data_IF_706428471426
#
_entry.id   IF_706428471426
#
_cell.length_a   1.000
_cell.length_b   1.000
_cell.length_c   1.000
_cell.angle_alpha   90.00
_cell.angle_beta   90.00
_cell.angle_gamma   90.00
#
_symmetry.space_group_name_H-M   'P 1'
#
loop_
_entity.id
_entity.type
_entity.pdbx_description
1 polymer ?
#
# COMPACT_ATOMS: atom_id res chain seq x y z
N UNK A 1 -27.99 -44.98 -7.05
CA UNK A 1 -28.04 -44.20 -6.88
C UNK A 1 -27.90 -43.43 -5.57
N UNK A 2 -27.50 -44.48 -4.62
CA UNK A 2 -26.88 -44.57 -3.47
C UNK A 2 -25.53 -45.12 -2.49
N UNK A 3 -24.60 -45.11 -3.37
CA UNK A 3 -23.13 -45.07 -3.16
C UNK A 3 -22.22 -44.65 -3.25
N UNK A 4 -22.34 -42.80 -4.15
CA UNK A 4 -21.17 -42.17 -4.16
C UNK A 4 -21.71 -41.23 -2.83
N UNK A 5 -22.40 -41.21 -2.27
CA UNK A 5 -22.90 -40.18 -1.09
C UNK A 5 -22.02 -40.36 0.33
N UNK A 6 -21.24 -41.65 0.57
CA UNK A 6 -20.43 -41.92 1.30
C UNK A 6 -18.70 -41.62 1.50
N UNK A 7 -18.35 -41.38 0.18
CA UNK A 7 -16.71 -41.28 -0.37
C UNK A 7 -16.52 -39.53 0.37
N UNK A 8 -17.54 -38.81 0.27
CA UNK A 8 -17.44 -37.13 0.03
C UNK A 8 -17.49 -36.77 1.72
N UNK A 9 -18.32 -37.93 2.67
CA UNK A 9 -18.05 -37.12 4.07
C UNK A 9 -17.01 -37.59 4.96
N UNK A 10 -15.71 -38.23 4.23
CA UNK A 10 -14.67 -38.35 5.19
C UNK A 10 -13.65 -37.77 4.44
N UNK A 11 -13.66 -36.75 3.64
CA UNK A 11 -12.59 -35.44 3.30
C UNK A 11 -13.08 -34.61 3.61
N UNK A 12 -14.18 -34.43 4.10
CA UNK A 12 -14.40 -32.58 4.89
C UNK A 12 -14.08 -33.18 6.15
N UNK A 13 -13.72 -33.86 7.02
CA UNK A 13 -13.76 -34.48 8.40
C UNK A 13 -12.08 -34.02 8.85
N UNK A 14 -11.36 -33.90 7.70
CA UNK A 14 -9.58 -33.20 7.92
C UNK A 14 -8.79 -32.40 7.41
N UNK A 15 -9.89 -30.99 6.45
CA UNK A 15 -9.61 -29.72 6.32
C UNK A 15 -10.48 -28.96 7.54
N UNK A 16 -9.85 -28.99 9.10
CA UNK A 16 -10.44 -28.28 10.10
C UNK A 16 -9.10 -27.69 10.55
N UNK A 17 -7.95 -27.20 10.02
CA UNK A 17 -7.00 -26.37 10.96
C UNK A 17 -6.55 -25.34 10.18
N UNK A 18 -7.02 -23.80 10.58
CA UNK A 18 -6.74 -22.78 9.91
C UNK A 18 -6.62 -21.99 8.74
N UNK A 19 -7.46 -21.32 8.10
CA UNK A 19 -7.15 -20.20 7.16
C UNK A 19 -8.72 -19.60 7.02
N UNK A 20 -8.42 -19.01 8.82
CA UNK A 20 -9.28 -17.66 8.20
C UNK A 20 -8.18 -16.66 8.98
N UNK A 21 -7.77 -15.73 8.06
CA UNK A 21 -6.72 -14.73 9.06
C UNK A 21 -7.79 -13.47 8.83
N UNK A 22 -8.52 -13.15 9.63
CA UNK A 22 -8.95 -11.78 10.02
C UNK A 22 -8.03 -10.65 9.47
N UNK A 23 -8.34 -9.59 9.27
CA UNK A 23 -7.20 -8.54 9.26
C UNK A 23 -7.73 -6.98 9.47
N UNK A 24 -7.11 -6.46 10.50
CA UNK A 24 -7.82 -5.45 10.85
C UNK A 24 -7.54 -3.86 10.12
N UNK A 25 -8.76 -2.79 9.54
CA UNK A 25 -7.98 -1.95 9.16
C UNK A 25 -9.11 -0.86 10.04
N UNK A 26 -8.05 0.43 10.39
CA UNK A 26 -8.35 1.48 10.96
C UNK A 26 -9.63 2.29 10.22
N UNK A 27 -10.92 2.34 10.00
CA UNK A 27 -11.82 3.56 9.66
C UNK A 27 -12.18 4.69 10.95
N UNK A 28 -11.72 5.79 9.98
CA UNK A 28 -12.52 6.65 10.59
C UNK A 28 -13.65 6.97 11.22
N UNK A 29 -14.31 7.05 12.24
CA UNK A 29 -15.75 6.95 12.42
C UNK A 29 -15.73 8.26 13.11
N UNK A 30 -15.97 9.33 12.40
CA UNK A 30 -16.48 10.73 12.75
C UNK A 30 -15.42 11.25 13.52
N UNK A 31 -15.61 11.74 14.73
CA UNK A 31 -14.77 12.19 15.60
C UNK A 31 -13.43 10.97 16.31
N UNK A 32 -13.79 9.66 15.85
CA UNK A 32 -12.86 8.73 16.70
C UNK A 32 -12.26 7.60 15.40
N UNK A 33 -11.46 7.20 16.02
CA UNK A 33 -10.18 6.41 15.07
C UNK A 33 -10.57 4.96 15.79
N UNK A 34 -11.46 4.42 14.90
CA UNK A 34 -11.91 2.83 15.20
C UNK A 34 -11.22 1.78 14.28
N UNK A 35 -10.95 1.02 15.46
CA UNK A 35 -10.04 -0.30 14.83
C UNK A 35 -11.59 -1.29 14.74
N UNK A 36 -11.42 -1.66 13.77
CA UNK A 36 -12.53 -2.98 13.25
C UNK A 36 -11.58 -3.68 12.56
N UNK A 37 -12.19 -5.12 13.16
CA UNK A 37 -11.66 -6.32 12.53
C UNK A 37 -12.47 -6.66 10.77
N UNK A 38 -12.26 -6.70 10.65
CA UNK A 38 -13.23 -7.02 8.75
C UNK A 38 -12.75 -8.30 8.73
N UNK A 39 -13.53 -9.42 8.22
CA UNK A 39 -13.66 -10.71 8.14
C UNK A 39 -13.44 -10.77 6.39
N UNK A 40 -11.93 -10.87 5.92
CA UNK A 40 -11.48 -11.10 4.68
C UNK A 40 -12.63 -11.74 4.14
N UNK A 41 -13.83 -11.53 2.89
CA UNK A 41 -14.21 -11.45 2.20
C UNK A 41 -13.28 -12.20 0.65
N UNK A 42 -14.23 -12.90 0.36
CA UNK A 42 -13.20 -14.01 -0.50
C UNK A 42 -12.62 -13.26 -1.46
N UNK A 43 -13.16 -11.78 -2.03
CA UNK A 43 -12.57 -10.75 -2.99
C UNK A 43 -11.46 -10.10 -2.34
N UNK A 44 -10.61 -10.37 -1.17
CA UNK A 44 -9.80 -9.51 -0.67
C UNK A 44 -8.71 -10.92 -0.13
N UNK A 45 -8.77 -11.96 -0.31
CA UNK A 45 -7.94 -12.95 -0.36
C UNK A 45 -6.28 -13.05 -1.48
N UNK A 46 -7.32 -11.96 -2.77
CA UNK A 46 -6.58 -11.64 -3.82
C UNK A 46 -4.82 -10.35 -3.40
N UNK A 47 -5.11 -10.05 -2.49
CA UNK A 47 -4.11 -9.30 -2.27
C UNK A 47 -3.32 -9.21 -1.34
N UNK A 48 -1.80 -8.89 -1.87
CA UNK A 48 -0.48 -9.67 -1.14
C UNK A 48 -0.66 -8.97 0.34
N UNK A 49 -0.38 -9.73 1.39
CA UNK A 49 -0.72 -9.70 2.90
C UNK A 49 0.11 -8.05 3.13
N UNK A 50 1.09 -8.24 2.61
CA UNK A 50 1.62 -6.99 2.53
C UNK A 50 1.31 -5.35 2.52
N UNK A 51 0.57 -5.65 1.10
CA UNK A 51 -0.58 -4.48 0.92
C UNK A 51 -1.36 -3.87 2.15
N UNK A 52 -2.11 -5.12 2.79
CA UNK A 52 -2.99 -4.65 3.70
C UNK A 52 -2.69 -4.26 4.59
N UNK A 53 -1.46 -4.62 4.82
CA UNK A 53 -0.83 -4.52 6.16
C UNK A 53 -0.15 -2.96 6.01
N UNK A 54 0.58 -2.19 5.17
CA UNK A 54 0.72 -1.29 4.54
C UNK A 54 -0.36 -0.22 4.85
N UNK A 55 -1.34 -0.47 3.96
CA UNK A 55 -2.51 0.16 3.91
C UNK A 55 -3.09 0.36 5.20
N UNK A 56 -3.34 -0.66 6.49
CA UNK A 56 -3.62 -0.53 7.82
C UNK A 56 -2.83 0.35 8.54
N UNK A 57 -1.56 -0.08 8.14
CA UNK A 57 -0.67 1.24 8.84
C UNK A 57 -0.65 2.25 8.63
N UNK A 58 -0.73 2.54 7.55
CA UNK A 58 -1.05 4.07 7.06
C UNK A 58 -2.17 4.75 7.78
N UNK A 59 -3.03 3.97 7.32
CA UNK A 59 -4.43 3.97 8.11
C UNK A 59 -4.30 5.13 9.31
N UNK A 60 -3.77 3.99 10.51
CA UNK A 60 -3.61 4.17 11.77
C UNK A 60 -2.77 5.93 11.65
N UNK A 61 -1.57 5.71 11.26
CA UNK A 61 -1.08 7.50 11.61
C UNK A 61 -1.57 8.32 10.95
N UNK A 62 -2.56 8.38 9.55
CA UNK A 62 -3.35 9.58 9.52
C UNK A 62 -4.41 9.35 10.61
N UNK A 63 -5.12 8.76 10.81
CA UNK A 63 -5.99 8.74 11.85
C UNK A 63 -5.47 8.86 13.04
N UNK A 64 -4.59 8.70 14.01
CA UNK A 64 -3.95 9.91 15.21
C UNK A 64 -3.84 10.63 14.98
N UNK A 65 -3.43 11.18 13.38
CA UNK A 65 -3.03 12.91 13.18
C UNK A 65 -4.18 13.45 12.91
N UNK A 66 -5.56 13.00 12.65
CA UNK A 66 -6.67 13.79 12.07
C UNK A 66 -7.43 13.90 13.22
N UNK A 67 -7.26 13.16 14.36
CA UNK A 67 -7.84 12.94 16.20
C UNK A 67 -7.08 13.33 17.25
N UNK A 68 -6.02 14.34 16.93
CA UNK A 68 -5.09 14.77 17.93
C UNK A 68 -5.53 15.13 18.95
N UNK A 69 -6.65 16.00 19.04
CA UNK A 69 -6.89 16.73 20.04
C UNK A 69 -8.42 16.06 21.00
N UNK A 70 -8.63 14.81 20.05
CA UNK A 70 -9.65 14.02 20.88
C UNK A 70 -8.87 12.74 21.91
N UNK A 71 -7.37 12.84 21.62
CA UNK A 71 -6.45 12.07 22.42
C UNK A 71 -6.47 13.03 23.55
N UNK A 72 -5.78 14.27 23.34
CA UNK A 72 -5.48 15.26 24.30
C UNK A 72 -6.01 16.44 23.86
N UNK A 73 -7.06 16.85 24.88
CA UNK A 73 -7.45 18.40 24.55
C UNK A 73 -7.00 19.21 24.58
N UNK A 74 -6.12 19.47 25.56
CA UNK A 74 -5.15 20.71 25.61
C UNK A 74 -3.70 20.65 24.45
N UNK A 75 -4.10 20.05 23.41
CA UNK A 75 -3.49 19.79 22.39
C UNK A 75 -3.86 20.46 21.12
N UNK A 76 -3.60 22.14 20.99
CA UNK A 76 -3.69 22.52 19.82
C UNK A 76 -4.51 22.25 18.65
N UNK A 77 -5.00 22.71 17.88
CA UNK A 77 -5.34 22.02 16.72
C UNK A 77 -4.37 23.08 15.37
N UNK A 78 -4.15 22.24 14.71
CA UNK A 78 -3.05 22.08 13.60
C UNK A 78 -3.33 22.65 12.28
N UNK A 79 -2.61 23.82 11.91
CA UNK A 79 -3.26 24.66 10.46
C UNK A 79 -2.66 23.64 9.42
N UNK A 80 -1.39 23.51 9.38
CA UNK A 80 -0.45 22.87 8.31
C UNK A 80 -0.37 21.38 8.69
N UNK A 81 -0.92 20.52 9.49
CA UNK A 81 -0.47 18.30 9.30
C UNK A 81 -1.08 18.17 8.25
N UNK A 82 0.01 17.90 7.47
CA UNK A 82 0.09 16.80 6.13
C UNK A 82 -0.68 15.48 6.54
N UNK A 83 -0.63 14.77 4.94
CA UNK A 83 -1.31 13.35 5.13
C UNK A 83 0.04 13.07 4.77
N UNK A 84 -0.19 11.73 5.96
CA UNK A 84 1.16 10.72 5.76
C UNK A 84 0.99 9.47 4.31
N UNK A 85 2.17 9.27 3.70
CA UNK A 85 2.53 8.61 2.76
C UNK A 85 3.04 7.62 2.78
N UNK A 86 2.69 6.29 2.30
CA UNK A 86 3.87 5.34 2.32
C UNK A 86 5.17 5.30 1.68
N UNK A 87 5.93 5.07 2.34
CA UNK A 87 7.31 5.07 1.71
C UNK A 87 8.09 3.68 1.55
N UNK A 88 8.38 3.17 0.32
CA UNK A 88 8.94 1.60 0.25
C UNK A 88 10.04 2.12 0.44
N UNK A 89 11.19 2.80 0.33
CA UNK A 89 12.52 2.99 1.00
C UNK A 89 12.68 2.96 2.49
N UNK A 90 11.56 3.52 3.30
CA UNK A 90 11.44 3.75 4.55
C UNK A 90 11.29 2.50 5.09
N UNK A 91 10.16 1.71 4.32
CA UNK A 91 9.62 0.68 4.87
C UNK A 91 11.28 -0.46 4.60
N UNK A 92 11.86 -0.73 3.53
CA UNK A 92 13.00 -1.64 3.17
C UNK A 92 13.79 -1.56 4.20
N UNK A 93 14.10 -0.22 4.74
CA UNK A 93 15.24 -0.05 6.07
C UNK A 93 14.81 -0.66 7.49
N UNK A 94 13.68 -0.04 7.54
CA UNK A 94 12.98 -1.12 8.77
C UNK A 94 12.87 -2.55 8.47
N UNK A 95 12.72 -2.92 7.39
CA UNK A 95 13.13 -4.68 7.64
C UNK A 95 14.48 -5.46 7.06
N UNK A 96 15.22 -4.55 6.59
CA UNK A 96 16.72 -5.02 6.72
C UNK A 96 16.68 -5.07 7.84
N UNK A 97 17.05 -3.92 9.03
CA UNK A 97 17.20 -3.40 10.45
C UNK A 97 16.75 -4.75 11.42
N UNK A 98 15.41 -4.77 10.83
CA UNK A 98 14.52 -6.28 11.55
C UNK A 98 15.19 -7.71 11.47
N UNK A 99 15.82 -8.23 10.21
CA UNK A 99 16.45 -8.85 9.10
C UNK A 99 17.90 -9.37 10.06
N UNK A 100 18.38 -8.01 10.56
CA UNK A 100 19.84 -7.85 11.38
C UNK A 100 19.47 -8.45 13.10
N UNK A 101 18.28 -8.03 12.94
CA UNK A 101 18.19 -8.60 14.58
C UNK A 101 17.39 -9.84 14.73
N UNK A 102 17.46 -10.78 13.83
CA UNK A 102 17.41 -11.75 13.86
C UNK A 102 18.69 -12.26 14.12
N UNK A 103 19.57 -12.27 13.97
CA UNK A 103 20.96 -12.66 13.57
C UNK A 103 21.38 -12.49 15.47
N UNK A 104 21.04 -11.21 15.48
CA UNK A 104 21.93 -10.79 16.63
C UNK A 104 21.01 -10.81 18.38
N UNK A 105 21.57 -10.90 19.22
CA UNK A 105 20.62 -10.44 20.52
C UNK A 105 20.04 -9.19 20.87
N UNK A 106 21.10 -7.98 20.70
CA UNK A 106 20.79 -6.66 21.05
C UNK A 106 20.13 -6.07 20.04
N UNK A 107 18.71 -6.36 19.27
CA UNK A 107 18.30 -5.38 18.85
C UNK A 107 17.55 -4.01 19.05
N UNK A 108 18.65 -3.08 19.18
CA UNK A 108 17.97 -1.67 19.28
C UNK A 108 17.25 -0.59 18.43
N UNK A 109 16.85 0.60 18.95
CA UNK A 109 16.64 1.56 18.00
C UNK A 109 17.85 2.20 17.64
N UNK A 110 17.84 2.47 15.72
CA UNK A 110 18.62 2.60 15.37
C UNK A 110 18.53 4.10 14.70
N UNK A 111 19.79 4.72 15.59
CA UNK A 111 20.19 6.24 15.14
C UNK A 111 20.84 6.69 14.03
N UNK A 112 19.83 6.99 12.98
CA UNK A 112 20.22 7.33 11.44
C UNK A 112 21.28 8.56 11.78
N UNK A 113 21.87 8.46 10.46
CA UNK A 113 23.11 9.72 10.81
C UNK A 113 22.09 11.36 10.04
N UNK A 114 22.54 12.21 10.45
CA UNK A 114 21.95 13.54 10.22
C UNK A 114 21.30 13.79 8.73
N UNK A 115 22.06 13.32 8.17
CA UNK A 115 22.02 13.44 6.37
C UNK A 115 21.00 12.89 5.75
N UNK A 116 20.54 11.55 6.57
CA UNK A 116 19.58 10.40 6.01
C UNK A 116 18.00 11.35 6.22
N UNK A 117 18.01 12.02 7.23
CA UNK A 117 16.61 12.52 7.26
C UNK A 117 15.39 11.69 7.55
N UNK A 118 15.98 10.65 8.52
CA UNK A 118 14.85 9.97 8.99
C UNK A 118 15.53 9.76 10.68
N UNK A 119 13.72 9.38 11.31
CA UNK A 119 13.87 8.92 12.39
C UNK A 119 12.90 7.69 12.37
N UNK A 120 13.13 7.49 13.52
CA UNK A 120 12.72 6.00 13.60
C UNK A 120 11.67 6.03 15.21
N UNK A 121 10.74 5.24 15.05
CA UNK A 121 10.07 4.58 16.48
C UNK A 121 10.50 2.73 16.65
N UNK A 122 11.00 2.39 17.67
CA UNK A 122 10.99 1.24 17.58
C UNK A 122 10.02 0.60 19.24
N UNK A 123 9.99 -0.17 18.92
CA UNK A 123 9.39 -1.60 20.43
C UNK A 123 9.29 -2.80 20.17
N UNK A 124 10.14 -3.69 21.37
CA UNK A 124 10.21 -4.70 21.63
C UNK A 124 8.97 -5.66 22.15
N UNK A 125 8.61 -5.90 22.55
CA UNK A 125 7.03 -6.82 23.04
C UNK A 125 7.75 -8.18 23.77
N UNK A 126 7.63 -8.48 24.59
CA UNK A 126 6.94 -10.16 24.80
C UNK A 126 5.92 -10.42 25.03
N UNK A 127 5.22 -11.44 24.24
CA UNK A 127 4.26 -11.81 24.67
C UNK A 127 3.55 -13.17 25.17
N UNK A 128 3.30 -13.81 25.51
CA UNK A 128 2.80 -15.01 25.94
C UNK A 128 1.57 -15.85 24.18
N UNK A 129 2.39 -16.94 24.34
CA UNK A 129 1.24 -17.20 23.12
C UNK A 129 -0.56 -17.46 23.39
N UNK A 130 -0.69 -17.35 24.65
CA UNK A 130 -2.06 -17.48 25.02
C UNK A 130 -2.42 -15.72 25.20
N UNK A 131 -1.58 -14.93 24.11
CA UNK A 131 -2.13 -13.34 24.33
C UNK A 131 -3.49 -13.52 23.44
N UNK A 132 -4.15 -12.54 23.78
CA UNK A 132 -5.57 -12.43 23.54
C UNK A 132 -5.88 -12.05 21.90
N UNK A 133 -4.71 -10.90 21.42
CA UNK A 133 -4.47 -10.17 20.34
C UNK A 133 -3.91 -11.10 19.43
N UNK A 134 -4.68 -11.96 18.71
CA UNK A 134 -3.70 -12.92 17.93
C UNK A 134 -3.24 -12.65 16.52
N UNK A 135 -4.22 -11.38 15.92
CA UNK A 135 -3.90 -10.91 14.66
C UNK A 135 -2.74 -9.28 14.84
N UNK A 136 -1.13 -9.79 13.69
CA UNK A 136 -0.09 -8.94 14.09
C UNK A 136 -0.57 -7.69 13.86
N UNK A 137 -1.05 -7.44 13.00
CA UNK A 137 -1.58 -6.11 12.38
C UNK A 137 -2.27 -5.25 13.21
N UNK A 138 -3.15 -5.69 14.07
CA UNK A 138 -3.78 -5.30 15.45
C UNK A 138 -2.97 -4.97 16.58
N UNK A 139 -2.13 -5.88 16.79
CA UNK A 139 -0.76 -5.60 18.01
C UNK A 139 0.22 -4.52 17.16
N UNK A 140 0.56 -4.48 16.11
CA UNK A 140 1.09 -3.32 15.49
C UNK A 140 0.35 -2.10 15.47
N UNK A 141 -0.49 -2.27 15.18
CA UNK A 141 -1.71 -0.86 15.30
C UNK A 141 -2.20 -0.11 16.69
N UNK A 142 -1.69 -1.40 17.76
CA UNK A 142 -2.01 -1.37 18.73
C UNK A 142 -0.78 -0.53 19.46
N UNK A 143 0.59 -0.80 19.03
CA UNK A 143 1.79 -0.21 19.54
C UNK A 143 1.65 1.56 18.82
N UNK A 144 1.42 1.49 17.28
CA UNK A 144 1.51 2.80 16.84
C UNK A 144 0.71 3.82 17.71
N UNK A 145 -0.82 3.31 18.25
CA UNK A 145 -1.40 3.54 19.15
C UNK A 145 -0.72 4.36 20.68
N UNK A 146 -0.33 3.29 21.00
CA UNK A 146 0.57 3.40 21.92
C UNK A 146 1.42 5.21 22.29
N UNK A 147 2.22 4.89 21.12
CA UNK A 147 2.95 6.22 20.81
C UNK A 147 2.21 6.99 20.37
N UNK A 148 1.04 7.33 19.98
CA UNK A 148 0.33 8.71 20.24
C UNK A 148 -0.11 8.94 21.50
N UNK A 149 -0.44 7.83 22.28
CA UNK A 149 -1.06 7.99 23.36
C UNK A 149 0.15 8.70 24.48
N UNK A 150 1.35 9.21 24.12
CA UNK A 150 1.93 9.60 25.15
C UNK A 150 1.83 11.01 25.47
N UNK A 151 1.21 11.75 24.54
CA UNK A 151 0.98 12.75 25.23
C UNK A 151 -0.72 13.15 25.55
N UNK A 152 -1.22 11.83 26.36
CA UNK A 152 -1.91 12.09 26.81
C UNK A 152 -1.97 12.67 28.13
N UNK A 153 -0.74 12.99 28.83
CA UNK A 153 0.01 13.39 30.28
C UNK A 153 0.28 14.62 29.88
N UNK A 154 1.11 15.05 28.71
CA UNK A 154 1.72 16.08 28.23
C UNK A 154 1.06 17.45 28.11
N UNK A 155 1.35 18.97 28.91
CA UNK A 155 0.87 20.32 27.94
C UNK A 155 0.74 19.87 26.66
N UNK A 156 -0.06 20.79 25.81
CA UNK A 156 0.09 21.34 24.70
C UNK A 156 0.87 22.64 24.21
N UNK A 157 1.56 23.40 25.25
CA UNK A 157 2.21 24.18 25.40
C UNK A 157 3.84 23.62 24.34
N UNK A 158 3.94 22.34 24.64
CA UNK A 158 5.08 21.50 24.24
C UNK A 158 5.03 21.84 22.53
N UNK A 159 3.93 22.20 21.47
CA UNK A 159 3.80 21.78 20.49
C UNK A 159 4.65 23.32 19.60
N UNK A 160 4.34 24.03 20.82
CA UNK A 160 5.04 25.58 20.20
C UNK A 160 6.56 25.69 20.42
N UNK A 161 6.76 24.99 20.90
CA UNK A 161 8.19 25.19 21.72
C UNK A 161 9.06 23.60 22.17
N UNK A 162 9.35 22.69 20.79
CA UNK A 162 9.63 21.58 20.95
C UNK A 162 11.01 21.23 21.83
N UNK A 163 11.20 20.88 23.30
CA UNK A 163 12.23 20.53 23.89
C UNK A 163 12.55 19.06 23.89
N UNK A 164 13.47 18.16 23.45
CA UNK A 164 13.76 17.06 23.44
C UNK A 164 14.07 16.30 24.80
N UNK A 165 15.11 17.41 25.31
CA UNK A 165 15.50 17.07 26.30
C UNK A 165 14.24 16.78 27.50
N UNK A 166 13.07 17.57 27.20
CA UNK A 166 12.30 17.33 28.78
C UNK A 166 11.15 16.54 28.54
N UNK A 167 11.43 15.25 27.34
CA UNK A 167 10.48 14.61 27.48
C UNK A 167 10.69 13.21 26.95
N UNK A 168 10.18 12.44 28.06
CA UNK A 168 10.69 10.75 28.41
C UNK A 168 10.89 9.95 27.69
N UNK A 169 9.79 9.88 26.74
CA UNK A 169 8.63 9.48 25.75
C UNK A 169 8.77 10.37 24.26
N UNK A 170 9.06 9.90 23.07
CA UNK A 170 9.21 11.16 21.95
C UNK A 170 8.53 10.03 20.62
N UNK A 171 8.43 9.38 20.87
CA UNK A 171 7.55 8.51 19.25
C UNK A 171 6.79 9.55 18.88
N UNK A 172 6.09 9.90 19.90
CA UNK A 172 4.55 10.48 19.22
C UNK A 172 5.10 11.86 18.45
N UNK A 173 5.83 12.59 18.65
CA UNK A 173 6.34 13.35 17.69
C UNK A 173 6.59 13.10 16.43
N UNK A 174 7.09 11.85 15.90
CA UNK A 174 7.02 11.38 15.01
C UNK A 174 5.83 11.18 14.28
N UNK A 175 4.64 11.14 14.80
CA UNK A 175 3.36 10.75 14.60
C UNK A 175 2.78 12.08 13.98
N UNK A 176 3.27 13.39 15.08
CA UNK A 176 2.11 14.55 15.20
C UNK A 176 2.64 15.31 14.35
N UNK A 177 4.10 15.72 13.69
CA UNK A 177 5.01 16.39 13.07
C UNK A 177 4.52 17.07 12.21
N UNK A 178 4.31 18.32 11.84
CA UNK A 178 3.39 18.97 10.57
C UNK A 178 4.01 18.36 9.34
N UNK A 179 5.66 18.58 9.15
CA UNK A 179 6.56 18.48 8.10
C UNK A 179 6.54 16.68 8.01
N UNK A 180 6.74 16.37 8.65
CA UNK A 180 6.77 14.46 8.68
C UNK A 180 5.26 13.78 7.79
N UNK A 181 5.58 13.36 6.72
CA UNK A 181 4.70 13.09 5.67
C UNK A 181 5.07 11.75 5.05
N UNK A 182 6.36 10.82 5.20
CA UNK A 182 6.51 9.77 4.92
C UNK A 182 6.85 8.57 6.12
N UNK A 183 6.30 7.70 5.47
CA UNK A 183 6.56 6.44 6.74
C UNK A 183 6.55 5.07 6.07
N UNK A 184 7.13 4.69 6.87
CA UNK A 184 7.43 3.05 6.23
C UNK A 184 7.90 1.92 7.64
N UNK A 185 6.86 1.35 7.75
CA UNK A 185 7.06 0.00 8.77
C UNK A 185 7.39 -1.31 8.53
N UNK A 186 7.55 -2.07 9.35
CA UNK A 186 7.99 -3.60 9.26
C UNK A 186 7.94 -3.99 10.90
N UNK A 187 7.65 -5.12 10.96
CA UNK A 187 7.42 -6.29 12.26
C UNK A 187 7.38 -7.64 12.26
N UNK A 188 8.43 -8.04 13.38
CA UNK A 188 8.50 -9.86 13.01
C UNK A 188 8.37 -10.06 14.66
N UNK A 189 8.08 -11.12 14.73
CA UNK A 189 8.31 -12.54 15.86
C UNK A 189 9.16 -13.33 15.57
N UNK A 190 9.72 -13.45 17.00
CA UNK A 190 10.94 -13.99 17.48
C UNK A 190 10.52 -15.47 18.52
N UNK A 191 10.35 -16.39 18.27
CA UNK A 191 10.33 -17.58 19.10
C UNK A 191 10.99 -17.48 20.48
N UNK A 192 10.79 -17.56 21.55
CA UNK A 192 11.95 -17.60 22.82
C UNK A 192 12.00 -18.46 23.39
N UNK A 193 10.78 -19.16 23.64
CA UNK A 193 10.29 -20.39 24.29
C UNK A 193 9.16 -21.02 24.29
N UNK A 194 8.98 -22.08 24.32
CA UNK A 194 7.69 -22.76 23.99
C UNK A 194 6.36 -21.92 24.44
N UNK A 195 6.44 -20.79 25.29
CA UNK A 195 5.04 -20.27 26.03
C UNK A 195 5.26 -18.79 25.39
N UNK A 196 6.17 -18.30 25.18
CA UNK A 196 6.27 -17.03 25.03
C UNK A 196 7.22 -16.54 23.57
N UNK A 197 6.86 -15.56 23.02
CA UNK A 197 7.78 -14.74 21.60
C UNK A 197 7.93 -13.39 21.86
N UNK A 198 8.42 -13.10 21.71
CA UNK A 198 9.34 -11.42 21.31
C UNK A 198 8.55 -10.81 19.64
N UNK A 199 8.21 -9.71 19.70
CA UNK A 199 8.06 -9.21 18.39
C UNK A 199 9.01 -7.65 18.58
N UNK A 200 9.17 -7.49 17.48
CA UNK A 200 9.64 -6.21 17.27
C UNK A 200 9.24 -5.53 16.03
N UNK A 201 8.77 -4.03 16.86
CA UNK A 201 7.75 -3.15 15.53
C UNK A 201 8.90 -2.39 15.11
N UNK A 202 9.23 -1.77 14.37
CA UNK A 202 9.56 -0.35 13.68
C UNK A 202 8.93 0.06 12.66
N UNK A 203 8.79 1.64 13.00
CA UNK A 203 8.69 2.33 11.58
C UNK A 203 9.52 3.55 11.65
N UNK A 204 10.08 3.87 10.21
CA UNK A 204 11.04 4.85 9.67
C UNK A 204 9.97 6.01 8.99
N UNK A 205 10.42 7.26 9.60
CA UNK A 205 9.53 8.28 9.10
C UNK A 205 10.46 9.58 8.21
N UNK A 206 10.25 10.36 7.39
CA UNK A 206 10.72 11.47 7.12
C UNK A 206 9.77 12.64 6.62
N UNK A 207 10.51 14.00 6.35
CA UNK A 207 11.93 13.94 6.67
C UNK A 207 11.85 14.21 8.04
N UNK A 208 13.21 14.30 8.91
CA UNK A 208 13.41 14.34 9.99
C UNK A 208 14.22 15.14 10.49
N UNK A 209 14.07 16.65 9.87
CA UNK A 209 14.66 17.69 10.21
C UNK A 209 13.82 18.86 11.38
N UNK A 210 13.52 18.10 12.61
CA UNK A 210 12.94 19.06 14.14
C UNK A 210 13.88 19.59 14.67
N UNK A 211 14.26 20.40 14.85
CA UNK A 211 15.17 21.14 15.68
C UNK A 211 14.55 21.40 17.64
N UNK A 212 15.62 21.81 17.63
CA UNK A 212 14.50 21.91 19.61
C UNK A 212 14.61 23.62 19.36
N UNK A 213 13.49 23.91 20.29
CA UNK A 213 13.02 25.04 19.71
C UNK A 213 11.86 25.46 18.56
N UNK A 214 11.60 24.51 17.76
CA UNK A 214 10.91 24.87 16.89
C UNK A 214 9.31 24.07 17.18
N UNK A 215 8.28 24.64 16.52
CA UNK A 215 7.26 24.28 16.37
C UNK A 215 7.00 22.67 15.81
N UNK A 216 6.31 22.33 16.81
CA UNK A 216 6.00 20.34 16.02
C UNK A 216 4.77 20.88 14.69
N UNK A 217 3.73 21.55 14.92
CA UNK A 217 3.09 22.33 13.99
C UNK A 217 1.90 23.22 14.49
N UNK A 218 1.82 24.06 13.32
CA UNK A 218 1.22 25.44 13.62
C UNK A 218 -0.18 25.88 14.40
N UNK A 219 0.01 25.91 15.14
CA UNK A 219 -1.66 26.40 16.44
C UNK A 219 -2.73 27.11 15.50
N UNK A 220 -3.98 26.54 15.35
CA UNK A 220 -4.73 27.63 14.45
C UNK A 220 -6.20 26.69 14.29
N UNK A 221 -6.89 27.18 13.26
CA UNK A 221 -7.75 26.08 12.57
C UNK A 221 -7.90 25.25 11.34
N UNK A 222 -8.13 23.76 11.60
CA UNK A 222 -7.37 23.15 10.76
C UNK A 222 -7.34 23.67 9.32
N UNK A 223 -6.11 22.96 8.37
CA UNK A 223 -6.10 22.80 7.34
C UNK A 223 -6.32 24.91 6.90
N UNK A 224 -6.42 25.76 8.00
CA UNK A 224 -6.05 27.44 7.11
C UNK A 224 -4.40 27.91 7.10
N UNK A 225 -3.89 26.56 6.76
CA UNK A 225 -2.02 27.20 6.26
C UNK A 225 -1.43 25.52 5.73
N UNK A 226 -2.67 25.06 4.97
CA UNK A 226 -1.50 23.91 4.33
C UNK A 226 -0.87 24.51 3.44
N UNK A 227 -0.14 24.27 2.62
CA UNK A 227 0.96 24.42 1.96
C UNK A 227 0.47 25.00 0.27
N UNK A 228 1.47 25.03 -0.14
CA UNK A 228 1.29 25.72 -1.46
C UNK A 228 0.47 23.73 -2.92
N UNK A 229 -0.71 24.36 -3.10
CA UNK A 229 -0.97 23.34 -3.91
C UNK A 229 -2.09 22.15 -3.34
N UNK A 230 -1.98 21.99 -1.56
CA UNK A 230 -2.45 21.16 -0.98
C UNK A 230 -3.94 22.13 -0.24
N UNK A 231 -4.53 20.99 -0.10
CA UNK A 231 -5.92 21.37 0.74
C UNK A 231 -6.47 20.28 1.55
N UNK A 232 -7.51 20.93 2.44
CA UNK A 232 -8.15 19.95 3.76
C UNK A 232 -8.28 18.56 2.63
N UNK A 233 -7.83 17.10 3.39
CA UNK A 233 -8.04 15.78 2.48
C UNK A 233 -9.83 15.90 2.81
N UNK A 234 -10.58 15.26 2.29
CA UNK A 234 -11.83 14.93 2.08
C UNK A 234 -12.37 13.68 3.75
N UNK A 235 -11.81 13.00 3.67
CA UNK A 235 -11.49 11.64 4.88
C UNK A 235 -10.66 12.16 5.94
N UNK A 236 -9.76 12.22 5.83
CA UNK A 236 -8.68 13.11 7.08
C UNK A 236 -9.05 14.68 6.87
N UNK A 237 -9.79 14.99 6.99
CA UNK A 237 -10.65 16.42 7.10
C UNK A 237 -9.87 17.21 8.35
N UNK A 238 -8.89 17.20 8.44
CA UNK A 238 -7.89 17.99 9.22
C UNK A 238 -6.21 17.46 8.97
N UNK A 239 -6.00 17.22 8.09
CA UNK A 239 -5.43 17.33 7.43
C UNK A 239 -5.06 17.14 5.92
N UNK A 240 -3.64 18.06 5.64
CA UNK A 240 -3.22 19.00 4.41
C UNK A 240 -3.12 17.38 3.09
N UNK A 241 -3.40 17.79 2.33
CA UNK A 241 -3.17 17.04 1.05
C UNK A 241 -2.91 17.39 -0.17
N UNK A 242 -2.48 16.60 -1.29
CA UNK A 242 -2.60 17.90 -2.48
C UNK A 242 -4.11 18.36 -2.91
N UNK A 243 -4.23 18.70 -4.07
CA UNK A 243 -5.33 18.94 -4.43
C UNK A 243 -6.24 18.16 -4.82
N UNK A 244 -5.35 16.81 -5.68
CA UNK A 244 -5.70 15.81 -6.46
C UNK A 244 -5.41 14.34 -5.93
N UNK A 245 -4.89 14.48 -4.57
CA UNK A 245 -5.40 13.58 -3.42
C UNK A 245 -6.94 13.66 -3.18
N UNK A 246 -7.53 13.02 -3.59
CA UNK A 246 -9.16 12.71 -4.04
C UNK A 246 -9.10 11.31 -3.07
N UNK A 247 -9.19 11.37 -1.65
CA UNK A 247 -9.43 10.51 -1.20
C UNK A 247 -9.85 8.75 -1.77
N UNK A 248 -8.94 7.60 -1.05
CA UNK A 248 -9.69 6.48 -0.72
C UNK A 248 -10.98 6.44 -0.68
N UNK A 249 -12.12 7.09 -1.26
CA UNK A 249 -12.90 5.68 -1.14
C UNK A 249 -12.46 4.68 -1.83
N UNK A 250 -13.13 3.50 -1.16
CA UNK A 250 -12.69 2.21 -1.87
C UNK A 250 -12.82 2.37 -2.77
N UNK A 251 -11.60 2.44 -3.93
CA UNK A 251 -12.35 2.70 -5.08
C UNK A 251 -12.40 1.44 -5.98
N UNK A 252 -13.97 1.43 -6.45
CA UNK A 252 -14.78 -0.08 -6.36
C UNK A 252 -14.02 -0.44 -7.59
N UNK A 253 -13.51 -1.75 -7.20
CA UNK A 253 -12.83 -2.48 -8.00
C UNK A 253 -13.96 -2.73 -9.38
N UNK A 254 -13.98 -1.92 -10.75
CA UNK A 254 -14.50 -1.93 -11.21
C UNK A 254 -14.58 -3.49 -12.64
N UNK A 255 -13.14 -3.95 -12.17
CA UNK A 255 -12.18 -5.11 -12.92
C UNK A 255 -11.29 -5.54 -12.40
N UNK A 256 -10.92 -6.67 -12.14
CA UNK A 256 -9.94 -7.33 -12.08
C UNK A 256 -9.21 -8.16 -12.70
N UNK A 257 -7.76 -8.33 -13.05
CA UNK A 257 -7.13 -9.77 -13.71
C UNK A 257 -5.58 -10.02 -13.39
N UNK A 258 -6.15 -11.06 -12.34
CA UNK A 258 -4.81 -11.81 -12.00
C UNK A 258 -4.35 -12.92 -12.98
N UNK A 259 -4.91 -13.16 -13.74
CA UNK A 259 -4.37 -14.42 -14.33
C UNK A 259 -4.68 -15.94 -13.93
N UNK A 260 -4.78 -15.84 -12.45
CA UNK A 260 -5.28 -17.70 -11.78
C UNK A 260 -6.61 -18.16 -12.59
N UNK A 261 -5.97 -19.27 -12.25
CA UNK A 261 -7.69 -20.30 -12.73
C UNK A 261 -8.57 -19.71 -12.51
N UNK A 262 -9.35 -18.81 -11.28
CA UNK A 262 -10.62 -18.44 -10.58
C UNK A 262 -10.78 -17.25 -11.64
N UNK A 263 -9.89 -16.46 -11.70
CA UNK A 263 -10.41 -15.12 -12.91
C UNK A 263 -10.34 -15.36 -14.66
N UNK A 264 -10.51 -16.89 -15.12
CA UNK A 264 -10.42 -16.87 -16.70
C UNK A 264 -10.91 -16.08 -17.09
N UNK A 265 -12.42 -15.98 -17.07
CA UNK A 265 -13.30 -15.65 -17.19
C UNK A 265 -13.25 -13.88 -17.62
N UNK A 266 -12.89 -13.40 -16.11
CA UNK A 266 -12.61 -11.60 -16.53
C UNK A 266 -11.71 -11.63 -17.41
N UNK A 267 -10.56 -12.35 -17.09
CA UNK A 267 -9.14 -11.99 -17.87
C UNK A 267 -9.41 -12.84 -19.32
N UNK A 268 -10.60 -13.04 -19.81
CA UNK A 268 -10.67 -13.47 -21.22
C UNK A 268 -10.26 -12.20 -22.07
N UNK A 269 -9.17 -12.27 -23.07
CA UNK A 269 -8.51 -11.27 -23.57
C UNK A 269 -8.50 -11.45 -25.60
N UNK A 270 -8.59 -11.00 -26.36
CA UNK A 270 -8.34 -11.31 -27.63
C UNK A 270 -6.68 -10.79 -28.36
N UNK A 271 -6.12 -11.35 -29.33
CA UNK A 271 -4.70 -11.49 -29.37
C UNK A 271 -4.52 -10.93 -30.96
N UNK A 272 -4.24 -9.34 -31.11
CA UNK A 272 -3.81 -8.81 -32.50
C UNK A 272 -1.83 -9.49 -32.92
N UNK A 273 -2.35 -9.05 -34.14
CA UNK A 273 -0.87 -9.39 -34.74
C UNK A 273 0.11 -10.49 -34.32
N UNK A 274 0.93 -10.91 -33.16
CA UNK A 274 1.78 -11.39 -32.84
C UNK A 274 1.21 -12.44 -31.57
N UNK A 275 1.10 -13.77 -31.89
CA UNK A 275 0.04 -14.99 -30.69
C UNK A 275 1.21 -15.25 -29.19
N UNK A 276 2.77 -14.38 -29.43
CA UNK A 276 3.50 -15.08 -28.70
C UNK A 276 3.15 -14.87 -26.91
N UNK A 277 2.28 -13.90 -26.64
CA UNK A 277 2.01 -13.80 -25.20
C UNK A 277 1.24 -15.47 -24.34
N UNK A 278 2.11 -15.50 -23.45
CA UNK A 278 2.15 -16.62 -22.56
C UNK A 278 1.98 -16.29 -21.38
N UNK A 279 0.79 -16.97 -20.43
CA UNK A 279 0.77 -17.15 -19.32
C UNK A 279 1.90 -17.33 -18.26
N UNK A 280 2.38 -17.00 -17.65
CA UNK A 280 3.41 -17.67 -16.43
C UNK A 280 3.28 -17.33 -14.90
N UNK A 281 3.39 -18.89 -14.67
CA UNK A 281 2.78 -18.68 -12.75
C UNK A 281 3.61 -18.80 -12.23
N UNK A 282 4.27 -18.38 -10.93
CA UNK A 282 5.62 -19.06 -10.22
C UNK A 282 4.73 -18.62 -8.82
N UNK A 283 5.09 -19.09 -8.09
CA UNK A 283 4.95 -19.14 -6.81
C UNK A 283 3.36 -18.29 -6.24
N UNK A 284 2.42 -18.91 -6.54
CA UNK A 284 0.63 -18.29 -6.88
C UNK A 284 1.04 -16.68 -7.51
N UNK A 285 1.92 -16.28 -7.94
CA UNK A 285 1.44 -15.58 -9.06
C UNK A 285 1.29 -15.57 -10.22
N UNK A 286 0.57 -15.13 -11.44
CA UNK A 286 0.45 -15.43 -12.65
C UNK A 286 0.45 -13.95 -13.25
N UNK A 287 1.23 -13.88 -14.16
CA UNK A 287 1.20 -12.73 -14.95
C UNK A 287 1.14 -13.42 -16.79
N UNK A 288 1.00 -12.24 -17.85
CA UNK A 288 1.34 -12.23 -18.87
C UNK A 288 2.95 -12.04 -19.44
N UNK A 289 3.53 -12.73 -20.09
CA UNK A 289 4.86 -12.56 -20.83
C UNK A 289 4.50 -12.48 -22.64
N UNK A 290 5.62 -11.83 -23.02
CA UNK A 290 5.93 -11.71 -24.37
C UNK A 290 7.10 -11.65 -24.32
N UNK A 291 7.75 -12.53 -25.72
CA UNK A 291 8.92 -12.21 -25.89
C UNK A 291 9.13 -11.89 -27.11
N UNK A 292 10.01 -10.10 -27.10
CA UNK A 292 9.38 -8.87 -28.09
C UNK A 292 10.31 -9.52 -29.54
N UNK A 293 10.18 -10.97 -30.27
CA UNK A 293 11.01 -11.64 -30.96
C UNK A 293 10.33 -10.70 -32.56
N UNK A 294 8.79 -10.00 -32.73
CA UNK A 294 8.25 -9.76 -33.57
C UNK A 294 8.04 -8.30 -33.54
N UNK A 295 7.86 -7.18 -34.67
CA UNK A 295 7.70 -6.23 -34.38
C UNK A 295 6.66 -4.86 -33.17
N UNK A 296 5.47 -6.04 -33.24
CA UNK A 296 4.10 -5.87 -32.36
C UNK A 296 3.09 -7.12 -32.31
N UNK A 297 2.71 -6.49 -31.10
CA UNK A 297 1.74 -7.47 -30.82
C UNK A 297 0.84 -6.69 -29.64
N UNK A 298 -0.97 -7.32 -29.18
CA UNK A 298 -1.33 -6.40 -28.85
C UNK A 298 -2.08 -7.33 -28.23
N UNK A 299 -2.65 -6.85 -26.84
CA UNK A 299 -3.96 -7.92 -25.74
C UNK A 299 -4.98 -6.83 -25.85
N UNK A 300 -6.32 -7.29 -25.69
CA UNK A 300 -7.34 -6.84 -25.30
C UNK A 300 -8.20 -7.16 -24.55
N UNK A 301 -8.57 -6.89 -23.07
CA UNK A 301 -9.84 -7.63 -22.47
C UNK A 301 -11.13 -7.55 -22.97
N UNK A 302 -11.83 -8.65 -23.06
CA UNK A 302 -13.08 -8.47 -23.52
C UNK A 302 -14.05 -8.60 -22.51
N UNK A 303 -13.84 -8.48 -21.47
CA UNK A 303 -14.67 -7.73 -20.37
C UNK A 303 -15.01 -6.63 -20.72
N UNK A 304 -16.05 -5.61 -20.71
CA UNK A 304 -16.92 -4.39 -20.55
C UNK A 304 -16.92 -3.96 -19.20
N UNK A 305 -16.72 -2.62 -19.03
CA UNK A 305 -16.20 -2.08 -17.71
C UNK A 305 -17.21 -0.68 -17.60
N UNK A 306 -18.07 -1.04 -16.68
CA UNK A 306 -19.03 0.25 -16.85
C UNK A 306 -18.03 1.49 -16.12
N UNK A 307 -17.76 2.84 -16.28
CA UNK A 307 -17.19 3.69 -15.93
C UNK A 307 -18.74 4.99 -15.24
N UNK A 308 -18.98 5.14 -14.55
CA UNK A 308 -20.00 6.15 -13.83
C UNK A 308 -18.85 7.87 -14.36
N UNK A 309 -18.11 7.66 -13.96
CA UNK A 309 -17.45 9.44 -13.98
C UNK A 309 -16.43 9.35 -14.42
N UNK A 310 -14.84 8.87 -13.34
CA UNK A 310 -13.77 8.51 -13.74
C UNK A 310 -13.18 7.04 -13.34
N UNK A 311 -12.08 6.56 -13.75
CA UNK A 311 -11.83 5.98 -13.52
C UNK A 311 -10.26 5.65 -13.38
N UNK A 312 -9.63 4.57 -12.93
CA UNK A 312 -7.70 4.42 -13.22
C UNK A 312 -7.39 2.57 -13.34
N UNK A 313 -6.87 2.23 -14.56
CA UNK A 313 -6.36 1.22 -15.09
C UNK A 313 -4.86 1.11 -14.40
N UNK A 314 -4.70 0.11 -13.53
CA UNK A 314 -3.58 0.07 -12.39
C UNK A 314 -3.06 -1.33 -12.95
N UNK A 315 -1.72 -1.62 -13.06
CA UNK A 315 -1.06 -2.79 -13.48
C UNK A 315 0.60 -2.63 -12.67
N UNK A 316 1.14 -4.06 -12.52
CA UNK A 316 2.51 -4.15 -12.57
C UNK A 316 3.21 -4.44 -13.95
N UNK A 317 4.28 -3.93 -14.42
CA UNK A 317 5.08 -3.97 -15.05
C UNK A 317 6.43 -4.55 -14.98
N UNK A 318 7.07 -5.28 -15.72
CA UNK A 318 8.64 -5.93 -15.65
C UNK A 318 9.42 -5.90 -16.97
N UNK A 319 10.65 -4.99 -17.47
CA UNK A 319 11.08 -5.54 -18.60
C UNK A 319 12.61 -6.10 -18.37
N UNK A 320 12.54 -7.38 -18.69
CA UNK A 320 13.67 -7.84 -18.81
C UNK A 320 14.71 -8.13 -19.92
N UNK A 321 15.84 -7.49 -19.70
CA UNK A 321 16.92 -7.76 -21.07
C UNK A 321 17.59 -9.30 -21.42
N UNK A 322 17.49 -9.34 -22.74
CA UNK A 322 18.75 -10.55 -23.10
C UNK A 322 20.40 -9.77 -23.20
N UNK A 323 21.41 -10.41 -23.14
CA UNK A 323 22.60 -9.91 -22.64
C UNK A 323 23.11 -8.31 -23.27
N UNK A 324 22.79 -8.04 -24.15
CA UNK A 324 23.11 -6.29 -24.51
C UNK A 324 22.40 -5.12 -24.64
N UNK A 325 22.92 -4.25 -23.89
CA UNK A 325 22.28 -2.56 -24.29
C UNK A 325 21.76 -2.23 -25.51
N UNK A 326 20.73 -2.30 -25.54
CA UNK A 326 19.76 -1.79 -26.97
C UNK A 326 18.24 -1.39 -26.42
N UNK A 327 18.15 -0.07 -26.44
CA UNK A 327 16.68 0.16 -25.83
C UNK A 327 15.80 0.09 -27.33
N UNK A 328 15.18 -1.19 -27.08
CA UNK A 328 14.01 -1.35 -28.62
C UNK A 328 12.52 -1.63 -28.23
N UNK A 329 11.80 -1.56 -27.14
CA UNK A 329 10.34 -2.25 -27.21
C UNK A 329 9.86 -1.53 -25.83
N UNK A 330 8.58 -0.66 -26.45
CA UNK A 330 7.75 0.21 -25.94
C UNK A 330 6.44 -0.51 -25.68
N UNK A 331 6.19 -0.58 -23.78
CA UNK A 331 4.60 -1.29 -23.83
C UNK A 331 3.78 0.12 -24.15
N UNK A 332 2.81 0.15 -24.24
CA UNK A 332 1.46 0.99 -24.16
C UNK A 332 0.55 0.06 -23.94
N UNK A 333 -0.11 0.63 -22.42
CA UNK A 333 -1.82 0.37 -21.77
C UNK A 333 -2.33 1.61 -22.29
N UNK A 334 -3.73 0.62 -22.67
CA UNK A 334 -4.71 1.30 -23.22
C UNK A 334 -6.25 1.15 -22.94
N UNK A 335 -7.19 2.11 -22.84
CA UNK A 335 -8.64 2.45 -22.86
C UNK A 335 -9.26 2.65 -23.62
N UNK A 336 -10.04 2.35 -24.20
CA UNK A 336 -10.64 2.25 -25.45
C UNK A 336 -12.68 1.66 -25.42
N UNK A 337 -13.01 3.32 -25.53
CA UNK A 337 -14.34 2.99 -25.75
C UNK A 337 -15.26 3.48 -26.85
N UNK A 338 -16.45 3.12 -27.04
CA UNK A 338 -17.47 3.73 -28.56
C UNK A 338 -16.99 2.48 -29.27
N UNK A 339 -16.30 1.74 -29.45
CA UNK A 339 -16.16 0.36 -30.41
C UNK A 339 -14.88 0.96 -31.01
N UNK A 340 -14.14 1.22 -30.11
CA UNK A 340 -12.57 1.92 -30.48
C UNK A 340 -12.18 3.06 -30.76
N UNK A 341 -13.43 3.85 -31.29
CA UNK A 341 -13.13 5.34 -31.75
C UNK A 341 -12.82 6.08 -30.67
N UNK A 342 -12.67 5.91 -29.55
CA UNK A 342 -11.88 6.68 -28.48
C UNK A 342 -11.31 6.01 -27.71
N UNK A 343 -9.96 6.63 -27.29
CA UNK A 343 -9.15 5.89 -25.94
C UNK A 343 -8.53 7.00 -25.70
N UNK A 344 -8.09 6.66 -24.89
CA UNK A 344 -6.69 6.79 -23.57
C UNK A 344 -5.36 6.31 -23.69
N UNK A 345 -4.72 6.45 -23.42
CA UNK A 345 -3.20 5.58 -23.39
C UNK A 345 -1.82 6.04 -22.21
N UNK A 346 -1.18 5.39 -21.99
CA UNK A 346 0.12 5.46 -21.32
C UNK A 346 1.36 4.62 -21.97
N UNK A 347 2.45 5.26 -22.25
CA UNK A 347 3.88 4.79 -23.11
C UNK A 347 4.87 4.58 -21.86
N UNK A 348 5.19 3.18 -21.96
CA UNK A 348 5.95 3.05 -20.95
C UNK A 348 7.25 2.52 -21.88
N UNK A 349 8.33 3.24 -21.67
CA UNK A 349 9.73 2.86 -22.35
C UNK A 349 11.10 2.55 -21.42
N UNK A 350 10.65 2.13 -19.99
CA UNK A 350 11.53 2.52 -19.39
C UNK A 350 11.54 0.62 -18.97
N UNK A 351 13.16 0.75 -18.69
CA UNK A 351 13.45 -0.96 -18.36
C UNK A 351 14.14 -0.96 -17.13
N UNK A 352 12.79 -1.74 -16.56
CA UNK A 352 12.58 -1.67 -15.30
C UNK A 352 12.80 -3.70 -15.06
N UNK A 353 13.77 -3.94 -14.56
CA UNK A 353 14.16 -5.77 -14.43
C UNK A 353 13.19 -6.11 -12.88
N UNK A 354 12.80 -5.25 -12.35
CA UNK A 354 11.70 -5.36 -10.97
C UNK A 354 10.06 -4.88 -11.40
N UNK A 355 9.37 -5.58 -10.68
CA UNK A 355 8.12 -5.33 -11.11
C UNK A 355 7.92 -3.68 -10.22
N UNK A 356 7.38 -2.89 -11.03
CA UNK A 356 6.91 -1.51 -10.79
C UNK A 356 5.30 -1.47 -11.51
N UNK A 357 4.72 -0.20 -10.63
CA UNK A 357 3.08 -0.27 -10.83
C UNK A 357 3.51 1.06 -11.62
N UNK A 358 2.12 0.84 -12.42
CA UNK A 358 1.97 1.91 -13.69
C UNK A 358 0.70 2.45 -13.02
N UNK A 359 -0.11 3.67 -13.54
CA UNK A 359 -1.50 3.84 -13.38
C UNK A 359 -2.03 4.80 -14.89
N UNK A 360 -2.54 4.21 -15.38
CA UNK A 360 -3.31 4.76 -16.51
C UNK A 360 -4.58 5.72 -16.12
N UNK A 361 -4.60 6.82 -16.23
CA UNK A 361 -5.95 7.70 -16.26
C UNK A 361 -7.10 7.80 -17.25
N UNK A 362 -8.36 7.26 -16.87
CA UNK A 362 -9.42 7.40 -17.68
C UNK A 362 -10.57 8.30 -17.56
N UNK A 363 -10.65 9.38 -18.25
CA UNK A 363 -11.58 10.43 -18.14
C UNK A 363 -12.62 10.39 -18.64
N UNK A 364 -13.98 9.08 -18.61
CA UNK A 364 -15.06 8.89 -19.18
C UNK A 364 -16.12 9.43 -18.19
N UNK A 365 -17.19 9.72 -18.94
CA UNK A 365 -18.60 9.59 -17.99
C UNK A 365 -19.40 8.76 -18.70
N UNK A 366 -20.42 7.95 -17.67
CA UNK A 366 -21.47 6.50 -18.26
C UNK A 366 -21.02 6.08 -19.54
N UNK A 367 -20.12 5.49 -19.08
CA UNK A 367 -19.37 4.97 -20.76
C UNK A 367 -18.76 3.14 -20.25
N UNK A 368 -18.84 2.18 -20.96
CA UNK A 368 -18.33 1.00 -21.12
C UNK A 368 -17.36 1.13 -21.72
N UNK A 369 -15.99 0.77 -21.22
CA UNK A 369 -14.50 0.43 -22.03
C UNK A 369 -14.09 -0.98 -21.59
N UNK A 370 -13.02 -1.13 -22.22
CA UNK A 370 -12.00 -2.15 -22.62
C UNK A 370 -10.80 -1.76 -22.59
N UNK A 371 -9.95 -2.55 -21.34
CA UNK A 371 -8.55 -2.15 -21.28
C UNK A 371 -7.39 -3.25 -22.09
N UNK A 372 -6.34 -2.92 -22.56
CA UNK A 372 -5.38 -3.94 -23.44
C UNK A 372 -4.12 -3.09 -23.41
N UNK A 373 -3.21 -4.00 -24.16
CA UNK A 373 -2.10 -3.47 -23.78
C UNK A 373 -1.25 -3.50 -25.22
N UNK A 374 -0.52 -3.11 -25.79
CA UNK A 374 0.26 -3.21 -26.93
C UNK A 374 1.93 -2.82 -26.67
N UNK A 375 2.92 -4.06 -27.51
CA UNK A 375 3.51 -4.04 -27.18
C UNK A 375 4.48 -3.77 -28.56
N UNK A 376 5.46 -2.60 -28.97
CA UNK A 376 5.90 -2.56 -30.06
C UNK A 376 7.63 -2.39 -29.84
N UNK A 377 8.15 -2.95 -30.90
CA UNK A 377 9.29 -2.96 -31.24
C UNK A 377 9.79 -2.47 -32.53
N UNK A 378 10.77 -1.22 -31.41
CA UNK A 378 11.99 -0.43 -33.01
C UNK A 378 12.87 -1.42 -33.44
N UNK A 379 13.07 -1.20 -35.08
CA UNK A 379 14.11 -1.85 -35.38
C UNK A 379 14.53 -3.07 -35.72
N UNK A 380 15.33 -3.73 -35.81
CA UNK A 380 16.59 -5.27 -35.39
C UNK A 380 16.68 -5.44 -34.36
N UNK A 381 16.67 -5.20 -32.87
CA UNK A 381 17.07 -5.48 -32.00
C UNK A 381 16.88 -7.43 -31.37
N UNK A 382 17.40 -7.52 -30.78
CA UNK A 382 17.19 -8.89 -29.82
C UNK A 382 15.66 -9.11 -29.18
N UNK A 383 15.57 -9.99 -28.72
CA UNK A 383 13.51 -9.74 -28.46
C UNK A 383 14.26 -9.44 -26.34
N UNK A 384 13.19 -8.76 -26.41
CA UNK A 384 12.71 -8.43 -24.90
C UNK A 384 11.92 -9.45 -23.98
N UNK A 385 12.02 -9.66 -22.89
CA UNK A 385 10.65 -10.43 -21.85
C UNK A 385 10.17 -9.02 -21.38
N UNK A 386 8.87 -8.98 -22.21
CA UNK A 386 7.87 -8.00 -21.04
C UNK A 386 6.35 -8.80 -20.20
N UNK A 387 6.80 -8.35 -19.12
CA UNK A 387 6.17 -8.93 -18.17
C UNK A 387 4.41 -8.05 -17.97
N UNK A 388 3.69 -8.25 -17.53
CA UNK A 388 2.50 -7.39 -17.10
C UNK A 388 1.73 -8.27 -15.86
N UNK A 389 1.09 -8.06 -14.87
CA UNK A 389 0.54 -8.67 -14.05
C UNK A 389 -0.18 -7.88 -12.63
N UNK A 390 -1.15 -8.84 -12.28
CA UNK A 390 -1.98 -7.70 -11.27
C UNK A 390 -2.87 -6.21 -11.81
N UNK A 391 -3.50 -6.66 -12.71
CA UNK A 391 -4.49 -5.65 -13.40
C UNK A 391 -5.46 -5.23 -12.75
N UNK A 392 -6.27 -4.64 -12.56
CA UNK A 392 -7.47 -4.06 -12.19
C UNK A 392 -7.70 -2.40 -12.38
N UNK A 393 -8.93 -2.32 -12.62
CA UNK A 393 -9.49 -0.71 -12.92
C UNK A 393 -10.20 -0.36 -11.65
N UNK A 394 -9.82 0.74 -11.32
CA UNK A 394 -10.75 1.03 -10.18
C UNK A 394 -10.98 2.52 -10.79
N UNK A 395 -12.53 1.88 -9.89
CA UNK A 395 -13.08 3.70 -10.19
C UNK A 395 -12.71 4.87 -9.00
N UNK A 396 -12.87 6.15 -9.63
CA UNK A 396 -12.38 7.25 -8.86
C UNK A 396 -10.85 7.16 -9.75
N UNK A 397 -10.47 8.35 -8.73
CA UNK A 397 -8.79 8.87 -9.40
C UNK A 397 -7.84 8.02 -9.47
N UNK A 398 -6.71 8.09 -10.19
CA UNK A 398 -5.30 7.73 -10.51
C UNK A 398 -4.39 8.70 -9.53
#
# INVERSE_FOLDING_TARGET
MWIYLLIWTSLIYNLNSEHHKKFSYFILFGSTCRLESYERFDHEAFYPEEKIVTKALLNVHNCLRNIIRFINQAFPRGTNLLKMEWDDELYRMAKEQIYECDEKSDCSKYQYTEDKHVEQNFKAVVYNKSYEVKDPVLRFAKIIRDWAYEIQNLSGSIVQNFQPDKSPEKDWVNLFRATMYKVGCDSRNFQLNNETFKEIYICNYAPANLKKGEEIYKKGQWCTECPAEMKCHQKWFRLCAPKDDIDDEPNEILWNCDFSEGMMEQCKYEIQCNKDWQTVCRYGFCHQEITTNNPKSSLLFLTPILVKDHACLIFDYKKTHLPINQRESTLTAIAVWNNGKNYTSLEIDEDVNVWMRYKLKIHVKNQKIQVGFVVRKVGNSEGQIISIGNLFVSSGSC
#
